data_IF_446475431736
#
_entry.id   IF_446475431736
#
_cell.length_a   1.000
_cell.length_b   1.000
_cell.length_c   1.000
_cell.angle_alpha   90.00
_cell.angle_beta   90.00
_cell.angle_gamma   90.00
#
_symmetry.space_group_name_H-M   'P 1'
#
loop_
_entity.id
_entity.type
_entity.pdbx_description
1 polymer ?
#
# COMPACT_ATOMS: atom_id res chain seq x y z
N UNK A 1 -24.00 -19.28 -58.52
CA UNK A 1 -23.12 -19.90 -58.24
C UNK A 1 -21.91 -19.73 -57.53
N UNK A 2 -22.23 -19.94 -55.92
CA UNK A 2 -21.22 -19.40 -54.81
C UNK A 2 -20.30 -20.49 -54.48
N UNK A 3 -19.32 -19.98 -54.57
CA UNK A 3 -17.89 -20.76 -54.63
C UNK A 3 -17.45 -21.42 -53.03
N UNK A 4 -17.49 -22.76 -53.27
CA UNK A 4 -17.35 -23.64 -51.65
C UNK A 4 -16.06 -23.03 -51.39
N UNK A 5 -15.17 -23.08 -51.88
CA UNK A 5 -13.60 -22.38 -51.45
C UNK A 5 -13.51 -21.12 -50.48
N UNK A 6 -14.69 -20.46 -50.44
CA UNK A 6 -14.68 -19.11 -49.57
C UNK A 6 -15.43 -19.05 -48.53
N UNK A 7 -15.65 -20.60 -47.84
CA UNK A 7 -16.43 -20.28 -46.58
C UNK A 7 -15.37 -21.16 -45.78
N UNK A 8 -14.11 -21.80 -46.45
CA UNK A 8 -13.05 -22.17 -45.35
C UNK A 8 -12.01 -21.52 -44.66
N UNK A 9 -12.05 -20.75 -46.12
CA UNK A 9 -11.20 -19.68 -45.59
C UNK A 9 -11.37 -18.74 -44.23
N UNK A 10 -12.74 -18.56 -44.44
CA UNK A 10 -13.72 -17.66 -43.31
C UNK A 10 -13.79 -18.63 -41.78
N UNK A 11 -13.76 -19.66 -42.20
CA UNK A 11 -14.05 -20.98 -41.04
C UNK A 11 -12.69 -21.02 -40.22
N UNK A 12 -11.51 -20.86 -40.91
CA UNK A 12 -10.41 -21.35 -40.76
C UNK A 12 -9.79 -19.87 -40.17
N UNK A 13 -10.08 -18.75 -40.49
CA UNK A 13 -9.71 -17.36 -39.50
C UNK A 13 -10.48 -17.08 -38.53
N UNK A 14 -12.08 -17.56 -38.44
CA UNK A 14 -12.59 -18.02 -36.76
C UNK A 14 -12.02 -18.63 -36.01
N UNK A 15 -11.38 -19.91 -36.19
CA UNK A 15 -10.76 -20.30 -35.62
C UNK A 15 -9.95 -19.94 -34.90
N UNK A 16 -8.77 -19.72 -35.81
CA UNK A 16 -7.56 -19.01 -35.68
C UNK A 16 -7.53 -17.91 -34.71
N UNK A 17 -8.48 -16.55 -35.16
CA UNK A 17 -9.01 -15.59 -33.86
C UNK A 17 -9.02 -16.71 -32.90
N UNK A 18 -10.47 -17.23 -32.46
CA UNK A 18 -10.52 -17.72 -31.10
C UNK A 18 -9.75 -18.57 -30.37
N UNK A 19 -8.48 -19.26 -31.07
CA UNK A 19 -7.25 -19.62 -30.32
C UNK A 19 -6.55 -18.84 -29.72
N UNK A 20 -6.54 -17.78 -30.70
CA UNK A 20 -5.51 -16.41 -30.43
C UNK A 20 -6.30 -16.01 -29.05
N UNK A 21 -7.71 -15.63 -28.81
CA UNK A 21 -8.68 -15.53 -28.26
C UNK A 21 -7.90 -15.89 -26.73
N UNK A 22 -7.97 -17.46 -26.72
CA UNK A 22 -8.05 -17.91 -25.91
C UNK A 22 -6.62 -18.06 -24.95
N UNK A 23 -5.80 -17.62 -26.18
CA UNK A 23 -3.98 -18.04 -25.26
C UNK A 23 -4.01 -16.52 -24.68
N UNK A 24 -4.32 -15.52 -24.69
CA UNK A 24 -4.13 -14.40 -24.05
C UNK A 24 -4.83 -13.89 -22.92
N UNK A 25 -5.64 -15.27 -22.21
CA UNK A 25 -6.17 -15.30 -20.82
C UNK A 25 -5.05 -15.90 -19.87
N UNK A 26 -3.59 -15.49 -20.30
CA UNK A 26 -2.81 -15.71 -19.04
C UNK A 26 -2.97 -14.75 -18.10
N UNK A 27 -4.15 -15.64 -17.15
CA UNK A 27 -3.74 -15.11 -15.31
C UNK A 27 -2.73 -14.77 -15.36
N UNK A 28 -2.10 -13.42 -14.79
CA UNK A 28 -1.35 -13.21 -14.41
C UNK A 28 -1.23 -14.07 -12.82
N UNK A 29 -0.49 -14.43 -12.33
CA UNK A 29 0.09 -15.37 -11.00
C UNK A 29 -0.39 -14.58 -10.08
N UNK A 30 -2.03 -14.39 -9.92
CA UNK A 30 -2.43 -13.80 -8.25
C UNK A 30 -1.55 -15.17 -7.21
N UNK A 31 -1.18 -14.76 -6.48
CA UNK A 31 -1.18 -15.52 -5.09
C UNK A 31 -2.40 -15.13 -4.58
N UNK A 32 -3.45 -15.74 -4.07
CA UNK A 32 -4.49 -15.22 -3.24
C UNK A 32 -5.47 -14.21 -3.97
N UNK A 33 -5.81 -14.11 -5.19
CA UNK A 33 -6.57 -13.00 -5.83
C UNK A 33 -7.58 -12.80 -5.05
N UNK A 34 -8.04 -13.77 -4.25
CA UNK A 34 -9.42 -12.75 -3.28
C UNK A 34 -9.25 -11.55 -2.24
N UNK A 35 -8.23 -12.07 -1.78
CA UNK A 35 -7.51 -10.66 -0.88
C UNK A 35 -7.24 -9.23 -1.94
N UNK A 36 -6.83 -9.60 -3.37
CA UNK A 36 -6.32 -8.30 -4.22
C UNK A 36 -7.85 -7.58 -4.36
N UNK A 37 -8.70 -8.91 -5.06
CA UNK A 37 -10.12 -8.03 -5.44
C UNK A 37 -10.93 -7.64 -4.33
N UNK A 38 -10.80 -8.15 -3.49
CA UNK A 38 -11.25 -7.73 -2.26
C UNK A 38 -10.96 -6.03 -1.74
N UNK A 39 -9.59 -6.00 -1.25
CA UNK A 39 -8.93 -5.05 -1.25
C UNK A 39 -9.41 -3.62 -2.78
N UNK A 40 -9.25 -3.93 -3.87
CA UNK A 40 -9.64 -3.16 -5.24
C UNK A 40 -10.73 -2.62 -5.27
N UNK A 41 -11.60 -3.55 -4.75
CA UNK A 41 -13.28 -3.58 -4.88
C UNK A 41 -13.25 -2.62 -3.69
N UNK A 42 -13.25 -2.69 -2.58
CA UNK A 42 -13.53 -2.07 -1.13
C UNK A 42 -12.71 -0.72 -0.86
N UNK A 43 -11.51 -0.18 -1.83
CA UNK A 43 -10.87 0.85 -1.80
C UNK A 43 -11.13 1.92 -2.92
N UNK A 44 -11.29 1.30 -4.06
CA UNK A 44 -11.30 1.17 -5.27
C UNK A 44 -9.89 2.04 -5.59
N UNK A 45 -8.51 1.54 -5.63
CA UNK A 45 -7.24 1.52 -5.94
C UNK A 45 -7.45 0.23 -6.71
N UNK A 46 -6.01 0.28 -7.54
CA UNK A 46 -5.34 -0.80 -8.09
C UNK A 46 -4.35 -1.23 -7.06
N UNK A 47 -4.51 -2.77 -6.52
CA UNK A 47 -3.25 -2.83 -5.62
C UNK A 47 -2.02 -3.54 -6.34
N UNK A 48 -1.10 -3.71 -6.06
CA UNK A 48 -0.15 -4.62 -6.35
C UNK A 48 0.16 -5.89 -5.73
N UNK A 49 0.03 -6.84 -6.52
CA UNK A 49 0.43 -8.25 -5.67
C UNK A 49 1.69 -7.96 -4.95
N UNK A 50 2.79 -7.36 -5.03
CA UNK A 50 3.67 -7.00 -3.98
C UNK A 50 2.85 -6.39 -2.46
N UNK A 51 1.83 -6.66 -2.36
CA UNK A 51 0.67 -6.45 -1.05
C UNK A 51 1.61 -7.45 0.13
N UNK A 52 1.82 -8.63 -0.62
CA UNK A 52 1.57 -9.68 0.42
C UNK A 52 3.28 -10.38 0.32
N UNK A 53 3.93 -10.02 -1.09
CA UNK A 53 4.83 -10.86 -1.91
C UNK A 53 6.46 -9.73 -2.17
N UNK A 54 7.35 -10.60 -1.65
CA UNK A 54 8.77 -9.91 -1.74
C UNK A 54 8.87 -9.22 -3.52
N UNK A 55 7.97 -9.59 -4.60
CA UNK A 55 8.09 -9.42 -5.82
C UNK A 55 6.58 -9.04 -6.41
N UNK A 56 6.35 -7.82 -7.25
CA UNK A 56 5.07 -7.67 -7.80
C UNK A 56 4.49 -8.59 -8.45
N UNK A 57 4.94 -10.14 -9.34
CA UNK A 57 4.42 -10.72 -10.04
C UNK A 57 4.21 -12.08 -9.67
N UNK A 58 3.90 -11.88 -7.86
CA UNK A 58 4.23 -12.88 -6.84
C UNK A 58 5.37 -13.40 -7.01
N UNK A 59 4.67 -15.50 -6.09
CA UNK A 59 6.24 -16.34 -5.76
C UNK A 59 6.23 -16.89 -7.24
N UNK A 60 5.93 -16.69 -8.67
CA UNK A 60 6.46 -17.38 -9.48
C UNK A 60 7.07 -16.61 -10.18
N UNK A 61 7.70 -16.99 -10.79
CA UNK A 61 9.20 -16.56 -12.02
C UNK A 61 10.68 -16.43 -11.84
N UNK A 62 11.26 -15.79 -12.77
CA UNK A 62 12.92 -15.92 -12.23
C UNK A 62 13.56 -14.85 -11.74
N UNK A 63 12.55 -14.00 -10.67
CA UNK A 63 13.23 -12.62 -9.79
C UNK A 63 13.51 -12.88 -8.47
N UNK A 64 13.94 -12.13 -7.98
CA UNK A 64 14.29 -12.02 -6.60
C UNK A 64 13.15 -12.53 -5.67
N UNK A 65 13.10 -13.81 -4.76
CA UNK A 65 11.97 -13.91 -3.95
C UNK A 65 10.93 -14.72 -4.55
N UNK A 66 11.25 -15.11 -5.60
CA UNK A 66 9.98 -15.95 -6.57
C UNK A 66 10.80 -17.21 -6.49
N UNK A 67 9.93 -18.29 -6.37
CA UNK A 67 10.27 -20.05 -6.18
C UNK A 67 11.41 -20.42 -7.19
N UNK A 68 11.87 -20.04 -8.15
CA UNK A 68 12.45 -20.52 -9.04
C UNK A 68 14.46 -19.73 -8.57
N UNK A 69 14.34 -18.70 -8.08
CA UNK A 69 15.49 -18.15 -7.38
C UNK A 69 16.02 -18.57 -6.05
N UNK A 70 15.32 -19.12 -5.54
CA UNK A 70 15.75 -20.18 -4.51
C UNK A 70 17.04 -20.73 -3.94
N UNK A 71 17.56 -20.38 -3.22
CA UNK A 71 19.10 -20.52 -3.09
C UNK A 71 18.58 -22.17 -1.71
N UNK A 72 19.45 -23.30 -1.49
CA UNK A 72 19.41 -23.87 -0.54
C UNK A 72 19.03 -23.85 0.96
N UNK A 73 19.31 -22.75 1.70
CA UNK A 73 19.05 -22.13 2.26
C UNK A 73 17.58 -21.52 2.66
N UNK A 74 17.12 -20.62 1.44
CA UNK A 74 16.19 -19.89 1.43
C UNK A 74 14.75 -21.19 1.49
N UNK A 75 15.27 -22.06 0.32
CA UNK A 75 14.48 -23.31 0.56
C UNK A 75 13.91 -24.21 1.51
N UNK A 76 15.32 -24.23 2.68
CA UNK A 76 14.92 -24.42 4.31
C UNK A 76 13.95 -23.05 4.89
N UNK A 77 14.04 -22.14 4.89
CA UNK A 77 13.15 -20.97 5.36
C UNK A 77 12.28 -21.40 5.01
N UNK A 78 12.08 -21.39 3.73
CA UNK A 78 10.48 -21.55 3.13
C UNK A 78 10.16 -23.06 3.56
N UNK A 79 10.13 -23.87 3.88
CA UNK A 79 9.74 -24.93 4.62
C UNK A 79 9.53 -24.88 5.54
N UNK A 80 10.34 -24.20 6.27
CA UNK A 80 9.89 -23.78 8.02
C UNK A 80 8.74 -23.02 7.74
N UNK A 81 8.54 -21.72 6.95
CA UNK A 81 7.31 -21.24 6.76
C UNK A 81 6.16 -22.09 6.82
N UNK A 82 6.00 -22.76 5.78
CA UNK A 82 5.10 -23.15 5.09
C UNK A 82 4.34 -24.42 6.18
N UNK A 83 5.51 -24.52 7.57
CA UNK A 83 4.99 -25.69 8.44
C UNK A 83 4.03 -24.78 9.93
N UNK A 84 4.60 -23.76 9.95
CA UNK A 84 4.40 -22.35 10.81
C UNK A 84 2.97 -22.68 10.41
N UNK A 85 2.02 -23.35 11.32
CA UNK A 85 0.42 -22.94 11.35
C UNK A 85 -0.20 -22.46 12.24
N UNK A 86 0.84 -21.88 13.56
CA UNK A 86 -0.02 -21.18 14.54
C UNK A 86 0.78 -20.09 14.29
N UNK A 87 -0.17 -19.25 15.11
CA UNK A 87 0.17 -17.61 15.57
C UNK A 87 1.47 -17.64 16.32
N UNK A 88 2.62 -16.88 16.29
CA UNK A 88 3.83 -16.40 17.30
C UNK A 88 4.80 -17.44 16.75
N UNK A 89 4.60 -18.26 15.70
CA UNK A 89 5.95 -18.99 14.86
C UNK A 89 6.89 -18.00 14.02
N UNK A 90 7.99 -17.89 14.77
CA UNK A 90 9.54 -16.92 13.92
C UNK A 90 9.48 -17.62 12.57
N UNK A 91 8.34 -17.29 11.61
CA UNK A 91 9.00 -17.13 9.87
C UNK A 91 9.18 -16.29 9.23
N UNK A 92 10.28 -15.98 8.89
CA UNK A 92 10.74 -15.68 7.65
C UNK A 92 10.69 -15.90 6.49
N UNK A 93 9.40 -15.66 5.70
CA UNK A 93 9.11 -16.72 4.15
C UNK A 93 10.49 -15.36 2.68
N UNK A 94 11.24 -16.67 2.23
CA UNK A 94 11.56 -15.49 1.37
C UNK A 94 10.68 -15.12 0.23
N UNK A 95 9.47 -15.52 0.56
CA UNK A 95 8.56 -14.81 -0.74
C UNK A 95 7.60 -14.36 -0.54
N UNK A 96 7.29 -13.96 1.02
CA UNK A 96 7.19 -12.70 1.40
C UNK A 96 7.65 -11.93 1.95
N UNK A 97 7.22 -10.51 1.52
CA UNK A 97 7.44 -9.46 2.20
C UNK A 97 7.50 -9.02 3.60
N UNK A 98 7.29 -8.36 4.16
CA UNK A 98 7.41 -7.70 5.82
C UNK A 98 6.29 -7.47 6.31
N UNK A 99 4.81 -7.49 5.11
CA UNK A 99 4.17 -7.13 6.23
C UNK A 99 3.55 -8.97 5.50
N UNK A 100 3.86 -9.67 4.87
CA UNK A 100 3.28 -10.73 4.57
C UNK A 100 3.79 -12.06 5.40
N UNK A 101 5.31 -11.56 5.89
CA UNK A 101 5.26 -12.41 6.70
C UNK A 101 4.73 -11.80 8.48
N UNK A 102 4.50 -10.56 8.59
CA UNK A 102 3.83 -10.03 10.03
C UNK A 102 2.33 -10.43 10.13
N UNK A 103 1.80 -10.54 8.74
CA UNK A 103 0.44 -11.44 8.84
C UNK A 103 0.52 -12.79 9.33
N UNK A 104 1.16 -13.50 8.89
CA UNK A 104 1.15 -15.01 9.27
C UNK A 104 2.15 -15.06 10.57
N UNK A 105 2.99 -14.27 11.05
CA UNK A 105 3.27 -14.12 12.52
C UNK A 105 2.32 -14.00 13.43
N UNK A 106 1.28 -12.88 13.02
CA UNK A 106 0.26 -12.30 13.93
C UNK A 106 -1.03 -13.43 13.89
N UNK A 107 -1.55 -13.75 12.98
CA UNK A 107 -3.07 -14.42 12.97
C UNK A 107 -2.51 -15.74 12.37
N UNK A 108 -1.60 -16.35 12.05
CA UNK A 108 -0.91 -18.02 11.39
C UNK A 108 -1.22 -18.30 10.32
N UNK A 109 -0.81 -19.19 9.15
CA UNK A 109 -0.99 -19.74 8.44
C UNK A 109 -2.45 -20.28 7.84
N UNK A 110 -2.86 -20.79 9.09
CA UNK A 110 -3.87 -22.01 9.10
C UNK A 110 -5.41 -20.71 8.86
N UNK A 111 -5.10 -20.27 9.95
CA UNK A 111 -6.09 -18.75 9.71
C UNK A 111 -5.97 -17.68 8.80
N UNK A 112 -5.34 -17.17 8.04
CA UNK A 112 -5.38 -17.01 6.94
C UNK A 112 -5.42 -17.66 5.89
N UNK A 113 -5.14 -18.70 5.78
CA UNK A 113 -5.91 -19.79 4.46
C UNK A 113 -7.39 -19.54 4.43
N UNK A 114 -7.76 -19.71 6.22
CA UNK A 114 -9.42 -19.80 6.21
C UNK A 114 -10.28 -18.40 5.86
N UNK A 115 -9.04 -17.30 6.28
CA UNK A 115 -9.94 -16.03 5.87
C UNK A 115 -9.84 -15.96 4.23
N UNK A 116 -9.44 -16.76 3.72
CA UNK A 116 -9.45 -16.22 2.18
C UNK A 116 -11.17 -16.57 1.66
N UNK A 117 -11.98 -17.32 2.39
CA UNK A 117 -13.26 -16.64 1.90
C UNK A 117 -14.12 -15.58 2.24
N UNK A 118 -13.97 -15.04 3.28
CA UNK A 118 -13.68 -13.47 4.08
C UNK A 118 -13.18 -12.21 4.08
N UNK A 119 -11.99 -12.01 2.68
CA UNK A 119 -11.51 -11.18 2.97
C UNK A 119 -10.90 -9.78 3.88
N UNK A 120 -12.17 -9.19 3.82
CA UNK A 120 -12.72 -8.35 4.85
C UNK A 120 -12.50 -8.75 6.34
N UNK A 121 -12.25 -10.09 6.74
CA UNK A 121 -12.22 -10.11 8.37
C UNK A 121 -10.35 -10.09 8.87
N UNK A 122 -9.58 -10.10 7.71
CA UNK A 122 -8.46 -10.17 7.47
C UNK A 122 -8.01 -8.79 8.19
N UNK A 123 -8.53 -7.53 8.06
CA UNK A 123 -8.31 -6.56 8.88
C UNK A 123 -8.47 -6.24 10.25
N UNK A 124 -9.40 -6.88 10.72
CA UNK A 124 -9.94 -7.35 11.79
C UNK A 124 -8.94 -8.42 12.93
N UNK A 125 -8.92 -8.95 12.15
CA UNK A 125 -7.97 -10.08 12.77
C UNK A 125 -6.14 -9.59 12.69
N UNK A 126 -5.88 -8.89 11.54
CA UNK A 126 -4.33 -7.75 12.41
C UNK A 126 -4.58 -6.97 12.98
N UNK A 127 -5.54 -6.10 13.19
CA UNK A 127 -5.83 -5.56 14.23
C UNK A 127 -5.43 -4.13 14.08
N UNK A 128 -4.96 -2.90 15.37
CA UNK A 128 -4.48 -1.72 14.98
C UNK A 128 -2.76 -1.46 15.77
N UNK A 129 -2.44 -2.54 15.84
CA UNK A 129 -1.28 -2.65 16.48
C UNK A 129 -0.09 -2.46 15.96
N UNK A 130 0.19 -3.16 14.60
CA UNK A 130 0.68 -3.02 13.58
C UNK A 130 0.85 -1.75 12.86
N UNK A 131 2.32 -1.15 12.65
CA UNK A 131 2.31 -0.06 11.71
C UNK A 131 3.80 -0.09 11.27
N UNK A 132 3.81 -0.92 10.07
CA UNK A 132 5.19 -1.25 9.53
C UNK A 132 6.44 -0.30 9.19
N UNK A 133 6.00 0.81 8.62
CA UNK A 133 6.53 1.95 7.87
C UNK A 133 6.59 3.43 8.98
N UNK A 134 5.67 3.27 10.17
CA UNK A 134 5.68 4.22 11.19
C UNK A 134 5.16 5.35 10.82
N UNK A 135 4.17 5.37 9.88
CA UNK A 135 3.80 6.53 9.14
C UNK A 135 2.02 7.03 10.09
N UNK A 136 2.14 6.15 11.14
CA UNK A 136 0.80 6.11 11.84
C UNK A 136 -0.12 5.68 11.73
N UNK A 137 -0.60 5.00 10.29
CA UNK A 137 -1.90 4.48 9.97
C UNK A 137 -1.29 2.88 10.19
N UNK A 138 -2.17 2.29 10.94
CA UNK A 138 -1.99 1.02 11.07
C UNK A 138 -2.10 -0.07 10.01
N UNK A 139 -1.39 -0.70 9.72
CA UNK A 139 -1.32 -2.01 8.49
C UNK A 139 -2.73 -2.39 8.04
N UNK A 140 -3.58 -2.98 8.92
CA UNK A 140 -5.27 -3.18 8.86
C UNK A 140 -6.15 -2.33 7.76
N UNK A 141 -5.77 -0.67 8.63
CA UNK A 141 -6.51 0.42 7.51
C UNK A 141 -6.30 0.24 6.63
N UNK A 142 -4.60 0.29 5.99
CA UNK A 142 -3.86 0.31 4.76
C UNK A 142 -4.46 -0.65 3.53
N UNK A 143 -4.34 -1.57 4.53
CA UNK A 143 -5.01 -3.45 3.67
C UNK A 143 -6.54 -2.57 3.22
N UNK A 144 -7.28 -1.95 4.03
CA UNK A 144 -8.97 -1.71 3.61
C UNK A 144 -8.21 -1.02 2.92
N UNK A 145 -7.27 0.61 2.79
CA UNK A 145 -7.34 1.44 2.10
C UNK A 145 -6.67 1.28 0.67
N UNK A 146 -6.26 -0.24 0.70
CA UNK A 146 -5.41 -0.27 -0.52
C UNK A 146 -4.18 0.50 -0.58
N UNK A 147 -3.57 0.72 0.36
CA UNK A 147 -2.16 1.44 0.49
C UNK A 147 -1.06 0.87 0.52
N UNK A 148 -0.09 0.41 0.98
CA UNK A 148 1.39 0.08 1.05
C UNK A 148 1.94 0.06 2.50
N UNK A 149 1.77 -0.79 2.95
CA UNK A 149 2.52 -1.39 4.22
C UNK A 149 3.64 -1.05 5.03
N UNK A 150 4.64 -0.94 3.58
CA UNK A 150 6.06 -0.82 3.92
C UNK A 150 6.24 0.61 3.09
N UNK A 151 5.63 1.59 3.13
CA UNK A 151 6.09 2.62 1.81
C UNK A 151 4.94 3.92 2.80
N UNK A 152 5.74 4.47 3.95
CA UNK A 152 5.46 5.47 4.50
C UNK A 152 4.28 7.03 3.77
N UNK A 153 4.86 7.12 2.38
CA UNK A 153 4.20 7.81 1.86
C UNK A 153 3.03 7.02 1.21
N UNK A 154 2.57 6.27 1.21
CA UNK A 154 1.52 5.90 0.47
C UNK A 154 0.05 5.44 0.72
N UNK A 155 -0.06 5.62 2.20
CA UNK A 155 -1.17 6.15 3.02
C UNK A 155 -2.24 6.49 2.72
N UNK A 156 -3.63 6.92 3.22
CA UNK A 156 -4.76 7.29 2.24
C UNK A 156 -4.73 8.79 2.79
N UNK A 157 -4.03 9.57 1.59
CA UNK A 157 -3.63 11.17 2.51
C UNK A 157 -4.74 12.18 2.74
N UNK A 158 -5.70 11.78 3.33
CA UNK A 158 -6.38 12.46 4.17
C UNK A 158 -5.91 12.31 5.84
N UNK A 159 -5.94 10.65 5.94
CA UNK A 159 -5.26 10.22 7.35
C UNK A 159 -3.76 10.58 7.21
N UNK A 160 -3.21 10.39 6.42
CA UNK A 160 -1.70 10.86 6.47
C UNK A 160 -1.60 12.25 7.04
N UNK A 161 -2.37 13.54 6.28
CA UNK A 161 -2.36 14.50 6.98
C UNK A 161 -2.84 14.57 8.38
N UNK A 162 -3.86 14.15 8.72
CA UNK A 162 -4.31 14.62 9.75
C UNK A 162 -3.10 13.77 10.80
N UNK A 163 -2.26 12.77 10.76
CA UNK A 163 -1.67 11.97 11.40
C UNK A 163 0.15 12.75 11.35
N UNK A 164 -0.14 13.21 10.23
CA UNK A 164 1.31 14.51 10.08
C UNK A 164 0.70 15.89 11.17
N UNK A 165 -0.25 16.47 11.28
CA UNK A 165 -0.71 17.42 11.44
C UNK A 165 -0.77 17.01 13.01
N UNK A 166 -1.28 15.67 13.86
CA UNK A 166 -1.28 15.71 14.85
C UNK A 166 0.48 15.83 15.41
N UNK A 167 1.13 15.02 14.46
CA UNK A 167 2.49 14.85 14.74
C UNK A 167 3.44 16.12 15.09
N UNK A 168 2.92 17.03 14.19
CA UNK A 168 3.66 18.11 14.41
C UNK A 168 2.93 19.21 14.69
N UNK A 169 1.81 19.54 16.10
CA UNK A 169 0.83 20.36 15.98
C UNK A 169 1.58 21.12 16.66
N UNK A 170 2.60 20.74 17.58
CA UNK A 170 3.24 21.90 18.63
C UNK A 170 4.48 22.78 17.44
N UNK A 171 4.79 22.52 16.47
CA UNK A 171 5.56 22.99 15.53
C UNK A 171 4.65 23.86 14.84
N UNK A 172 3.31 23.78 14.50
CA UNK A 172 2.12 24.54 13.83
C UNK A 172 1.95 26.25 14.75
N UNK A 173 1.47 25.40 16.24
CA UNK A 173 1.11 26.53 17.15
C UNK A 173 2.19 27.55 16.98
N UNK A 174 3.87 26.96 17.34
CA UNK A 174 4.98 27.70 17.57
C UNK A 174 4.49 28.68 16.31
N UNK A 175 4.87 28.17 15.26
CA UNK A 175 5.20 28.85 14.15
C UNK A 175 3.31 29.87 13.87
N UNK A 176 2.46 29.26 14.58
CA UNK A 176 1.52 30.74 13.97
C UNK A 176 1.45 31.77 15.27
N UNK A 177 1.96 31.04 16.25
CA UNK A 177 2.28 32.37 17.71
C UNK A 177 3.42 33.34 16.85
N UNK A 178 4.51 33.02 16.39
CA UNK A 178 5.95 33.58 15.75
C UNK A 178 5.69 33.83 15.14
N UNK A 179 4.39 33.93 13.77
CA UNK A 179 3.68 35.12 12.93
C UNK A 179 3.02 35.90 13.64
N UNK A 180 2.08 35.33 14.15
CA UNK A 180 1.31 36.57 15.16
C UNK A 180 2.24 38.07 15.88
N UNK A 181 2.99 37.32 16.46
CA UNK A 181 3.94 38.20 17.42
C UNK A 181 4.90 38.85 16.82
N UNK A 182 5.21 38.57 15.29
CA UNK A 182 6.18 39.22 14.32
C UNK A 182 5.11 40.27 13.76
N UNK A 183 4.08 40.29 13.24
CA UNK A 183 3.29 40.82 12.72
C UNK A 183 2.71 42.17 13.90
N UNK A 184 2.45 41.69 14.70
CA UNK A 184 2.08 42.50 15.82
C UNK A 184 2.92 43.71 16.40
N UNK A 185 4.35 42.80 16.01
CA UNK A 185 5.49 44.09 16.67
C UNK A 185 5.77 44.68 15.77
N UNK A 186 5.45 44.46 14.56
CA UNK A 186 5.68 45.26 13.16
C UNK A 186 5.07 46.24 13.01
N UNK A 187 3.58 46.40 13.39
CA UNK A 187 2.21 46.90 13.67
C UNK A 187 2.66 48.03 14.62
N UNK A 188 3.27 47.36 15.38
CA UNK A 188 3.49 48.42 16.62
C UNK A 188 4.56 49.78 16.61
N UNK A 189 5.89 49.09 15.82
CA UNK A 189 6.70 49.93 15.23
C UNK A 189 6.84 50.35 14.54
N UNK A 190 5.99 50.58 13.10
CA UNK A 190 5.44 51.28 12.11
C UNK A 190 4.51 52.20 13.12
N UNK A 191 3.70 52.08 14.40
CA UNK A 191 2.76 53.19 15.09
C UNK A 191 3.65 54.26 15.28
N UNK A 192 4.64 53.19 16.07
CA UNK A 192 5.63 54.33 16.92
C UNK A 192 6.67 55.08 15.95
N UNK A 193 7.08 54.58 14.89
CA UNK A 193 7.78 55.39 13.90
C UNK A 193 7.12 56.75 13.42
N UNK A 194 5.78 56.60 12.90
CA UNK A 194 5.10 57.34 12.30
C UNK A 194 4.66 58.66 13.34
N UNK A 195 4.01 58.15 14.84
CA UNK A 195 4.17 59.00 15.92
C UNK A 195 5.36 59.90 16.23
N UNK A 196 6.38 59.94 16.29
CA UNK A 196 7.77 59.73 16.25
C UNK A 196 8.07 60.89 14.93
N UNK A 197 7.62 60.68 13.62
CA UNK A 197 7.48 61.60 12.77
C UNK A 197 6.56 62.69 12.48
N UNK A 198 5.32 62.57 13.11
CA UNK A 198 4.27 63.62 13.46
C UNK A 198 4.62 64.88 14.50
N UNK A 199 5.28 64.01 15.63
CA UNK A 199 6.12 65.08 16.54
C UNK A 199 6.59 65.78 16.31
N UNK A 200 7.75 65.40 15.48
CA UNK A 200 9.09 66.35 14.45
C UNK A 200 8.78 67.33 13.41
N UNK A 201 7.54 66.97 12.96
CA UNK A 201 7.23 67.98 12.40
C UNK A 201 6.13 69.25 12.50
N UNK A 202 6.09 68.90 14.28
CA UNK A 202 5.10 70.12 15.49
C UNK A 202 6.28 71.04 15.85
N UNK A 203 7.34 70.03 15.89
CA UNK A 203 8.91 71.03 16.26
C UNK A 203 9.19 71.75 14.87
N UNK A 204 9.28 71.61 13.74
CA UNK A 204 9.58 72.60 13.22
C UNK A 204 8.72 73.47 12.34
#
# INVERSE_FOLDING_TARGET
>A
MRDPKLKVGQALVRIVSAVIALLCWSGAGHAYPEYQQFVETHSHRTVNCAMCHVHENGPTGNEKGQLNTLNEDQLKLLNKARTALAPGADVDSPILNEFGNSIIKAIGKKKFVQLRANPKELAKELGATSDLDGDGIPDSGEYLDGTDPLNKFHGDPGKLFLVNLERYKMHVVLAVVAILSLNYGLVHLIAGITKIQSARKKLN
#
